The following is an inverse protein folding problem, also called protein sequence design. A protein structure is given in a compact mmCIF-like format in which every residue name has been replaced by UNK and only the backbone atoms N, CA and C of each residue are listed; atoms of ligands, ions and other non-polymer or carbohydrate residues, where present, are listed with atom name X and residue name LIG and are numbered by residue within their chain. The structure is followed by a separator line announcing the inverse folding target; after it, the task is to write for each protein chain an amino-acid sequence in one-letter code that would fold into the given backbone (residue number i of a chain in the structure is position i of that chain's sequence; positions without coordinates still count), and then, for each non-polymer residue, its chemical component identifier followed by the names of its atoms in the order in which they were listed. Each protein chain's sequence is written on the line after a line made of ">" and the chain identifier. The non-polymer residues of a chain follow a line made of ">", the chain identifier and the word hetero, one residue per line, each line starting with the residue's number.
data_IF_368290364826
#
_entry.id   IF_368290364826
#
_cell.length_a   1.000
_cell.length_b   1.000
_cell.length_c   1.000
_cell.angle_alpha   90.00
_cell.angle_beta   90.00
_cell.angle_gamma   90.00
#
_symmetry.space_group_name_H-M   'P 1'
#
loop_
_entity.id
_entity.type
_entity.pdbx_description
1 polymer ?
#
# COMPACT_ATOMS: atom_id res chain seq x y z
N UNK A 1 -23.68 1.75 -9.98
CA UNK A 1 -23.56 0.67 -9.07
C UNK A 1 -24.72 0.87 -7.36
N UNK A 2 -25.39 -0.03 -7.53
CA UNK A 2 -25.68 0.00 -6.73
C UNK A 2 -25.19 -0.38 -5.55
N UNK A 3 -24.64 -0.19 -4.64
CA UNK A 3 -24.29 -0.26 -2.81
C UNK A 3 -25.25 -0.53 -1.62
N UNK A 4 -26.26 -1.66 -2.44
CA UNK A 4 -27.28 -1.82 -1.33
C UNK A 4 -27.21 -2.57 -0.13
N UNK A 5 -25.80 -2.65 0.45
CA UNK A 5 -25.85 -3.30 1.51
C UNK A 5 -26.14 -2.51 2.33
N UNK A 6 -26.37 -1.28 2.55
CA UNK A 6 -26.21 0.30 2.70
C UNK A 6 -27.61 1.27 2.46
N UNK A 7 -28.71 0.12 2.17
CA UNK A 7 -30.13 0.83 1.84
C UNK A 7 -29.99 2.18 2.52
N UNK A 8 -30.49 3.29 2.73
CA UNK A 8 -30.38 4.75 2.95
C UNK A 8 -31.20 5.24 4.02
N UNK A 9 -32.35 3.74 4.73
CA UNK A 9 -32.56 3.71 5.57
C UNK A 9 -31.64 2.96 6.28
N UNK A 10 -30.53 2.62 6.00
CA UNK A 10 -30.06 1.21 7.18
C UNK A 10 -28.23 2.67 7.92
N UNK A 11 -28.92 3.37 9.17
CA UNK A 11 -27.76 3.68 9.97
C UNK A 11 -26.91 2.94 10.57
N UNK A 12 -26.01 2.12 9.30
CA UNK A 12 -24.89 1.83 10.04
C UNK A 12 -23.65 3.08 10.69
N UNK A 13 -24.24 3.71 11.68
CA UNK A 13 -23.56 4.77 12.01
C UNK A 13 -21.94 4.26 12.19
N UNK A 14 -21.12 4.38 11.37
CA UNK A 14 -20.08 3.70 11.41
C UNK A 14 -19.16 5.36 12.02
N UNK A 15 -18.33 5.35 13.19
CA UNK A 15 -18.32 6.62 13.46
C UNK A 15 -16.71 5.92 13.82
N UNK A 16 -15.90 5.26 13.47
CA UNK A 16 -14.47 4.83 13.17
C UNK A 16 -14.32 3.82 12.26
N UNK A 17 -12.67 4.69 11.75
CA UNK A 17 -12.18 3.75 10.79
C UNK A 17 -10.94 3.19 11.28
N UNK A 18 -10.19 1.66 11.24
CA UNK A 18 -9.54 0.68 11.60
C UNK A 18 -8.30 0.82 10.20
N UNK A 19 -7.01 1.27 10.27
CA UNK A 19 -6.39 1.49 9.33
C UNK A 19 -4.78 0.52 10.22
N UNK A 20 -5.01 0.13 8.79
CA UNK A 20 -3.32 -1.00 9.19
C UNK A 20 -2.24 -0.22 8.56
N UNK A 21 -0.70 -0.05 9.76
CA UNK A 21 0.19 0.22 9.04
C UNK A 21 1.88 -0.14 9.62
N UNK A 22 2.75 -0.20 9.64
CA UNK A 22 3.94 -0.64 9.87
C UNK A 22 4.09 -0.95 11.34
N UNK A 23 4.64 -1.80 12.32
CA UNK A 23 4.37 -1.27 13.20
C UNK A 23 5.98 -0.34 14.08
N UNK A 24 5.51 0.40 15.08
CA UNK A 24 5.97 2.14 15.57
C UNK A 24 6.08 3.00 13.90
N UNK A 25 5.16 2.70 13.21
CA UNK A 25 4.76 3.60 12.62
C UNK A 25 3.35 4.52 12.77
N UNK A 26 2.40 4.10 13.70
CA UNK A 26 1.23 4.42 14.45
C UNK A 26 1.04 5.59 14.78
N UNK A 27 2.05 6.30 15.27
CA UNK A 27 2.22 7.97 15.44
C UNK A 27 2.39 8.81 13.59
N UNK A 28 2.70 8.17 13.21
CA UNK A 28 3.13 8.80 11.78
C UNK A 28 1.71 8.87 11.42
N UNK A 29 1.30 7.87 10.61
CA UNK A 29 -0.36 7.52 10.22
C UNK A 29 -1.23 8.29 11.22
N UNK A 30 -1.44 8.06 12.21
CA UNK A 30 -2.27 9.55 12.81
C UNK A 30 -1.77 10.80 12.65
N UNK A 31 -0.92 11.21 12.30
CA UNK A 31 -0.62 12.55 11.80
C UNK A 31 -1.27 12.31 10.17
N UNK A 32 -1.26 11.74 9.61
CA UNK A 32 -1.68 11.57 8.19
C UNK A 32 -2.88 11.85 8.12
N UNK A 33 -3.50 10.94 8.57
CA UNK A 33 -5.13 10.64 8.88
C UNK A 33 -5.94 11.76 9.46
N UNK A 34 -5.31 12.61 10.42
CA UNK A 34 -5.44 14.23 10.74
C UNK A 34 -5.40 15.01 9.75
N UNK A 35 -4.55 14.65 9.26
CA UNK A 35 -3.98 15.93 7.69
C UNK A 35 -5.36 15.39 6.14
N UNK A 36 -5.54 14.33 6.05
CA UNK A 36 -6.20 13.90 5.35
C UNK A 36 -7.66 14.12 5.66
N UNK A 37 -7.97 14.03 7.42
CA UNK A 37 -9.66 14.40 7.57
C UNK A 37 -9.71 15.71 7.32
N UNK A 38 -8.97 16.31 7.83
CA UNK A 38 -9.14 17.77 7.33
C UNK A 38 -9.51 18.04 5.97
N UNK A 39 -8.42 17.91 5.22
CA UNK A 39 -8.77 17.94 3.92
C UNK A 39 -9.98 17.65 3.12
N UNK A 40 -10.78 16.78 3.70
CA UNK A 40 -11.90 16.09 3.48
C UNK A 40 -13.26 16.63 4.46
N UNK A 41 -12.83 17.61 5.44
CA UNK A 41 -13.87 18.50 6.32
C UNK A 41 -14.14 17.15 7.26
N UNK A 42 -13.70 16.43 7.20
CA UNK A 42 -14.50 15.22 8.35
C UNK A 42 -13.73 15.17 9.51
N UNK A 43 -14.10 16.06 10.60
CA UNK A 43 -13.12 15.86 11.63
C UNK A 43 -13.30 14.82 12.65
N UNK A 44 -12.65 14.60 13.32
CA UNK A 44 -11.91 13.20 14.03
C UNK A 44 -10.60 13.72 15.23
N UNK A 45 -10.44 12.04 15.60
CA UNK A 45 -9.34 11.56 16.42
C UNK A 45 -8.71 10.89 15.96
N UNK A 46 -7.06 10.04 16.07
CA UNK A 46 -7.02 9.60 15.99
C UNK A 46 -6.44 8.15 17.14
N UNK A 47 -6.87 7.39 17.36
CA UNK A 47 -6.53 6.53 18.73
C UNK A 47 -5.64 5.39 18.44
N UNK A 48 -4.61 5.49 19.09
CA UNK A 48 -3.63 4.37 18.79
C UNK A 48 -2.82 3.35 19.74
N UNK A 49 -2.16 2.39 20.25
CA UNK A 49 -1.46 1.82 21.05
C UNK A 49 0.11 1.92 20.45
N UNK A 50 0.96 1.93 20.70
CA UNK A 50 1.98 1.98 20.19
C UNK A 50 3.05 0.47 20.01
N UNK A 51 3.26 0.00 19.02
CA UNK A 51 3.79 -0.91 17.76
C UNK A 51 2.76 -1.89 18.01
N UNK A 52 1.33 -1.45 18.11
CA UNK A 52 0.13 -2.29 17.33
C UNK A 52 0.08 -2.53 15.86
N UNK A 53 0.43 -1.89 14.97
CA UNK A 53 0.49 -1.54 13.76
C UNK A 53 -1.14 -1.21 13.23
N UNK A 54 -1.71 -0.66 14.13
CA UNK A 54 -2.90 -0.31 14.19
C UNK A 54 -3.39 0.92 14.49
N UNK A 55 -3.91 1.89 13.78
CA UNK A 55 -5.04 3.30 14.57
C UNK A 55 -6.28 3.03 13.76
N UNK A 56 -6.80 3.53 14.55
CA UNK A 56 -8.60 3.87 14.93
C UNK A 56 -8.90 5.54 14.76
N UNK A 57 -8.87 5.78 13.42
CA UNK A 57 -9.27 6.96 13.51
C UNK A 57 -11.37 7.37 13.74
N UNK A 58 -11.58 7.78 15.09
CA UNK A 58 -12.83 8.30 15.50
C UNK A 58 -13.67 10.00 15.23
N UNK A 59 -14.37 9.74 14.19
CA UNK A 59 -15.16 11.32 13.68
C UNK A 59 -16.16 11.09 14.05
N UNK A 60 -16.04 12.89 15.06
CA UNK A 60 -17.27 13.40 15.79
C UNK A 60 -18.33 13.28 15.38
N UNK A 61 -18.59 13.01 14.22
CA UNK A 61 -19.91 12.89 13.59
C UNK A 61 -19.98 11.65 12.81
N UNK A 62 -21.18 10.78 12.34
CA UNK A 62 -20.94 9.86 11.66
C UNK A 62 -20.89 9.64 10.64
N UNK A 63 -20.40 8.92 9.68
CA UNK A 63 -20.09 9.00 8.07
C UNK A 63 -21.41 7.86 7.23
N UNK A 64 -21.81 9.28 6.43
CA UNK A 64 -22.72 8.53 5.02
C UNK A 64 -22.33 7.28 4.56
N UNK A 65 -22.97 6.70 4.18
CA UNK A 65 -22.30 5.39 3.25
C UNK A 65 -21.32 5.90 1.96
N UNK A 66 -21.71 6.91 1.49
CA UNK A 66 -20.77 7.25 0.67
C UNK A 66 -19.65 7.80 1.14
N UNK A 67 -19.56 8.42 2.25
CA UNK A 67 -18.30 9.12 3.16
C UNK A 67 -17.60 8.27 3.19
N UNK A 68 -18.13 6.78 3.78
CA UNK A 68 -17.82 5.19 3.86
C UNK A 68 -16.87 4.78 3.05
N UNK A 69 -17.49 5.05 1.63
CA UNK A 69 -16.96 4.73 0.58
C UNK A 69 -15.62 5.60 -0.05
N UNK A 70 -15.93 6.79 -0.09
CA UNK A 70 -15.01 7.48 -0.81
C UNK A 70 -14.08 8.58 0.39
N UNK A 71 -14.10 8.46 1.15
CA UNK A 71 -13.11 9.15 2.16
C UNK A 71 -12.20 8.32 2.92
N UNK A 72 -10.79 9.15 2.80
CA UNK A 72 -9.64 8.42 3.05
C UNK A 72 -8.98 7.38 2.33
N UNK A 73 -9.53 7.49 0.76
CA UNK A 73 -9.05 6.69 0.15
C UNK A 73 -7.73 5.92 0.00
N UNK A 74 -8.01 4.86 0.44
CA UNK A 74 -5.86 3.85 0.57
C UNK A 74 -5.33 4.72 -0.04
N UNK A 75 -5.42 5.33 -1.50
CA UNK A 75 -4.15 5.60 -2.29
C UNK A 75 -3.66 6.61 -1.80
N UNK A 76 -4.81 7.68 -1.29
CA UNK A 76 -4.06 8.91 -0.60
C UNK A 76 -3.14 8.50 0.57
N UNK A 77 -3.73 7.67 1.27
CA UNK A 77 -2.18 7.62 2.79
C UNK A 77 -1.12 7.09 2.35
N UNK A 78 -0.28 7.68 2.69
CA UNK A 78 1.42 6.86 2.70
C UNK A 78 1.46 5.78 3.71
N UNK A 79 1.19 5.70 4.97
CA UNK A 79 1.44 4.70 5.52
C UNK A 79 0.39 3.88 5.89
N UNK A 80 -0.90 3.90 5.28
CA UNK A 80 -1.98 2.78 5.65
C UNK A 80 -1.59 2.01 4.66
N UNK A 81 -1.81 0.64 5.06
CA UNK A 81 -1.41 -0.49 4.21
C UNK A 81 -3.13 -1.11 3.96
N UNK A 82 -4.04 -0.88 4.92
CA UNK A 82 -5.47 -1.29 4.86
C UNK A 82 -6.23 -0.21 5.50
N UNK A 83 -7.58 0.07 4.82
CA UNK A 83 -8.26 0.68 5.72
C UNK A 83 -9.66 0.05 5.72
N UNK A 84 -10.58 -0.42 7.08
CA UNK A 84 -11.67 -0.59 7.47
C UNK A 84 -12.94 -0.10 7.97
N UNK A 85 -13.96 0.08 7.61
CA UNK A 85 -15.17 0.78 8.16
C UNK A 85 -15.53 -0.46 9.56
N UNK A 86 -15.14 0.14 10.77
CA UNK A 86 -15.55 -0.23 12.08
C UNK A 86 -16.95 -0.62 12.21
N UNK A 87 -17.60 -1.26 12.55
CA UNK A 87 -18.92 -1.72 13.02
C UNK A 87 -19.13 -2.24 14.71
N UNK A 88 -17.85 -2.57 15.20
CA UNK A 88 -18.02 -2.58 16.92
C UNK A 88 -17.24 -3.46 17.20
N UNK A 89 -17.17 -4.02 18.78
CA UNK A 89 -16.19 -5.13 18.62
C UNK A 89 -17.34 -6.21 19.34
N UNK A 90 -17.10 -7.17 19.81
CA UNK A 90 -17.69 -8.50 19.96
C UNK A 90 -16.83 -9.54 21.11
N UNK A 91 -17.32 -9.45 22.35
CA UNK A 91 -16.64 -10.40 23.17
C UNK A 91 -17.07 -11.55 22.63
N UNK A 92 -16.12 -12.54 22.87
CA UNK A 92 -16.22 -14.08 22.68
C UNK A 92 -16.25 -15.12 24.14
N UNK A 93 -16.87 -14.86 25.00
CA UNK A 93 -16.92 -15.37 26.06
C UNK A 93 -16.75 -16.63 26.03
N UNK A 94 -17.75 -17.65 24.96
CA UNK A 94 -17.62 -18.96 24.97
C UNK A 94 -16.57 -19.24 23.65
N UNK A 95 -15.76 -20.40 24.35
CA UNK A 95 -14.99 -20.49 23.00
C UNK A 95 -15.98 -21.64 22.14
N UNK A 96 -17.04 -22.28 22.43
CA UNK A 96 -17.56 -23.37 21.65
C UNK A 96 -17.92 -22.73 20.67
N UNK A 97 -18.93 -21.55 20.81
CA UNK A 97 -19.98 -20.33 19.99
C UNK A 97 -19.45 -19.51 19.67
N UNK A 98 -18.32 -18.91 19.66
CA UNK A 98 -17.67 -17.92 18.52
C UNK A 98 -18.07 -17.61 17.35
N UNK A 99 -18.84 -18.69 16.27
CA UNK A 99 -19.25 -18.59 15.16
C UNK A 99 -20.48 -18.10 15.05
N UNK A 100 -21.38 -18.48 15.93
CA UNK A 100 -22.55 -17.82 16.43
C UNK A 100 -22.92 -16.51 16.61
N UNK A 101 -22.08 -15.87 18.03
CA UNK A 101 -21.73 -15.22 18.35
C UNK A 101 -21.78 -13.86 17.39
N UNK A 102 -20.64 -13.96 16.82
CA UNK A 102 -20.00 -13.06 15.37
C UNK A 102 -21.46 -13.02 14.43
N UNK A 103 -21.85 -14.14 14.01
CA UNK A 103 -23.25 -13.88 13.33
C UNK A 103 -24.33 -13.11 13.54
N UNK A 104 -24.68 -13.77 14.91
CA UNK A 104 -25.74 -12.86 15.58
C UNK A 104 -25.51 -11.04 15.72
N UNK A 105 -24.27 -10.98 16.28
CA UNK A 105 -23.71 -9.75 15.99
C UNK A 105 -24.04 -8.78 14.87
N UNK A 106 -23.48 -9.57 13.77
CA UNK A 106 -23.54 -9.27 12.77
C UNK A 106 -25.18 -9.28 11.87
N UNK A 107 -25.73 -9.84 12.17
CA UNK A 107 -27.42 -9.60 11.61
C UNK A 107 -27.83 -8.46 12.83
N UNK A 108 -27.86 -8.62 13.72
CA UNK A 108 -28.16 -7.32 14.74
C UNK A 108 -27.93 -5.90 13.97
N UNK A 109 -26.35 -5.68 14.04
CA UNK A 109 -26.39 -4.54 13.84
C UNK A 109 -26.13 -4.37 12.30
N UNK A 110 -26.16 -5.16 11.33
CA UNK A 110 -26.65 -5.11 10.00
C UNK A 110 -27.36 -5.72 9.24
N UNK A 111 -27.54 -4.75 8.02
CA UNK A 111 -29.04 -5.25 7.30
C UNK A 111 -28.33 -6.60 6.27
N UNK A 112 -27.68 -7.78 6.40
CA UNK A 112 -27.11 -8.36 5.63
C UNK A 112 -28.26 -8.79 4.91
N UNK A 113 -28.32 -8.52 3.62
CA UNK A 113 -29.31 -9.17 2.48
C UNK A 113 -28.28 -10.47 1.71
N UNK A 114 -29.10 -11.37 1.35
CA UNK A 114 -28.43 -12.53 0.15
C UNK A 114 -27.38 -11.99 -0.24
N UNK A 115 -25.95 -12.73 -0.34
CA UNK A 115 -24.93 -12.41 -1.43
C UNK A 115 -24.22 -10.97 -1.21
N UNK A 116 -24.79 -10.14 -0.17
CA UNK A 116 -24.30 -9.03 -0.05
C UNK A 116 -23.06 -8.82 0.38
N UNK A 117 -21.74 -10.01 0.32
CA UNK A 117 -20.70 -9.99 0.74
C UNK A 117 -19.77 -10.94 0.05
N UNK A 118 -18.52 -10.43 -0.55
CA UNK A 118 -17.67 -10.92 -1.92
C UNK A 118 -16.96 -11.71 -0.69
N UNK A 119 -16.52 -11.49 0.49
CA UNK A 119 -15.16 -12.49 1.11
C UNK A 119 -15.53 -11.73 2.40
N UNK A 120 -14.65 -13.13 3.02
CA UNK A 120 -14.59 -12.55 4.52
C UNK A 120 -13.12 -12.77 5.18
N UNK A 121 -12.36 -11.97 5.52
CA UNK A 121 -10.88 -11.88 5.95
C UNK A 121 -10.89 -12.06 7.77
N UNK A 122 -10.17 -12.72 8.22
CA UNK A 122 -10.03 -12.70 9.51
C UNK A 122 -8.57 -12.93 9.91
N UNK A 123 -8.32 -11.30 10.82
CA UNK A 123 -7.12 -10.79 10.52
C UNK A 123 -6.75 -10.64 11.94
N UNK A 124 -5.36 -10.86 11.86
CA UNK A 124 -4.65 -10.10 13.25
C UNK A 124 -3.61 -8.82 13.16
N UNK A 125 -3.58 -8.41 14.02
CA UNK A 125 -2.36 -6.64 14.18
C UNK A 125 -0.78 -7.50 13.52
N UNK A 126 -0.40 -6.77 12.59
CA UNK A 126 0.98 -7.18 11.89
C UNK A 126 2.02 -6.92 13.04
N UNK A 127 2.12 -7.69 14.15
CA UNK A 127 2.99 -7.14 15.67
C UNK A 127 3.84 -8.85 15.72
N UNK A 128 4.56 -8.47 17.05
CA UNK A 128 4.65 -9.95 17.40
C UNK A 128 3.37 -10.40 18.34
N UNK A 129 2.47 -9.56 19.05
CA UNK A 129 1.37 -9.95 19.81
C UNK A 129 0.34 -10.98 18.75
N UNK A 130 -0.03 -10.04 17.79
CA UNK A 130 -0.97 -10.51 16.12
C UNK A 130 -0.20 -11.88 15.98
N UNK A 131 1.25 -12.34 15.69
CA UNK A 131 1.36 -13.67 15.46
C UNK A 131 0.88 -14.67 16.29
N UNK A 132 0.58 -14.17 17.56
CA UNK A 132 0.24 -15.55 18.69
C UNK A 132 -1.16 -15.98 18.19
N UNK A 133 -1.91 -15.14 17.71
CA UNK A 133 -3.52 -15.16 17.14
C UNK A 133 -3.56 -15.76 15.94
N UNK A 134 -2.49 -15.63 14.98
CA UNK A 134 -2.15 -16.05 13.42
C UNK A 134 -2.28 -17.39 13.39
N UNK A 135 -2.36 -18.54 14.26
CA UNK A 135 -2.58 -19.38 13.95
C UNK A 135 -4.36 -19.72 14.05
N UNK A 136 -4.77 -19.21 14.90
CA UNK A 136 -6.01 -19.38 15.51
C UNK A 136 -7.04 -18.21 14.17
N UNK A 137 -6.56 -17.41 13.79
CA UNK A 137 -7.31 -16.78 12.75
C UNK A 137 -7.13 -17.87 11.82
N UNK A 138 -6.46 -18.41 10.89
CA UNK A 138 -5.97 -19.45 9.69
C UNK A 138 -7.11 -20.41 9.82
N UNK A 139 -7.18 -20.91 11.19
CA UNK A 139 -8.20 -22.15 11.80
C UNK A 139 -9.41 -21.60 11.26
N UNK A 140 -10.02 -20.37 12.03
CA UNK A 140 -11.17 -19.49 12.49
C UNK A 140 -11.59 -19.31 10.97
N UNK A 141 -10.80 -19.24 10.13
CA UNK A 141 -11.16 -18.37 8.50
C UNK A 141 -12.52 -19.45 7.96
N UNK A 142 -12.19 -20.68 7.45
CA UNK A 142 -12.96 -22.10 6.95
C UNK A 142 -14.40 -22.00 7.35
N UNK A 143 -13.94 -22.17 9.17
CA UNK A 143 -15.45 -22.32 9.51
C UNK A 143 -16.67 -21.56 9.36
N UNK A 144 -15.67 -20.33 9.84
CA UNK A 144 -16.87 -19.11 9.73
C UNK A 144 -17.33 -18.36 8.11
N UNK A 145 -16.28 -18.83 7.24
CA UNK A 145 -16.73 -18.56 5.99
C UNK A 145 -17.92 -19.66 5.30
N UNK A 146 -17.58 -21.05 5.73
CA UNK A 146 -18.70 -21.90 5.77
C UNK A 146 -19.93 -21.17 5.99
N UNK A 147 -19.96 -20.96 7.98
CA UNK A 147 -21.39 -20.68 8.16
C UNK A 147 -21.99 -19.31 7.23
N UNK A 148 -20.92 -18.59 7.07
CA UNK A 148 -21.87 -17.43 6.27
C UNK A 148 -21.83 -17.53 5.08
N UNK A 149 -21.77 -18.53 4.51
CA UNK A 149 -22.05 -19.05 2.75
C UNK A 149 -23.22 -19.87 3.53
N UNK A 150 -23.77 -20.72 4.38
CA UNK A 150 -24.66 -20.98 4.99
C UNK A 150 -25.82 -20.37 4.97
N UNK A 151 -25.92 -19.34 5.67
CA UNK A 151 -26.63 -18.75 6.23
C UNK A 151 -27.05 -17.28 4.77
N UNK A 152 -26.23 -17.53 3.77
CA UNK A 152 -26.69 -17.17 2.39
C UNK A 152 -26.11 -15.20 2.52
N UNK A 153 -25.29 -15.28 3.11
CA UNK A 153 -24.87 -13.87 3.16
C UNK A 153 -23.27 -13.77 2.18
N UNK A 154 -22.42 -14.71 2.24
CA UNK A 154 -21.14 -14.91 1.44
C UNK A 154 -21.69 -15.35 -0.15
N UNK A 155 -21.46 -14.55 -1.04
CA UNK A 155 -21.41 -15.03 -2.53
C UNK A 155 -20.40 -17.01 -2.65
N UNK A 156 -20.90 -17.52 -3.21
CA UNK A 156 -20.35 -19.21 -3.59
C UNK A 156 -19.14 -18.57 -3.57
N UNK A 157 -18.41 -18.03 -4.14
CA UNK A 157 -16.95 -17.98 -4.64
C UNK A 157 -16.56 -16.46 -4.55
N UNK A 158 -15.50 -15.77 -4.29
CA UNK A 158 -14.92 -14.65 -3.56
C UNK A 158 -15.50 -13.80 -4.99
N UNK A 159 -15.87 -12.20 -4.59
CA UNK A 159 -16.50 -11.56 -5.57
C UNK A 159 -15.68 -10.39 -5.17
N UNK A 160 -14.52 -9.82 -5.51
CA UNK A 160 -13.81 -8.63 -4.97
C UNK A 160 -14.77 -7.28 -5.53
N UNK A 161 -15.90 -7.10 -6.65
CA UNK A 161 -16.80 -6.33 -6.42
C UNK A 161 -17.53 -6.04 -5.31
N UNK A 162 -17.91 -6.66 -4.56
CA UNK A 162 -18.59 -6.81 -3.23
C UNK A 162 -17.58 -6.46 -2.00
N UNK A 163 -18.11 -5.83 -1.01
CA UNK A 163 -17.51 -5.75 0.48
C UNK A 163 -17.26 -7.14 1.37
N UNK A 164 -16.22 -6.94 1.63
CA UNK A 164 -15.59 -7.97 2.76
C UNK A 164 -16.03 -7.73 4.02
N UNK A 165 -16.23 -8.73 4.41
CA UNK A 165 -16.32 -8.52 6.08
C UNK A 165 -14.70 -8.46 6.76
N UNK A 166 -14.50 -7.84 8.06
CA UNK A 166 -13.37 -8.58 8.30
C UNK A 166 -13.58 -8.74 9.87
N UNK A 167 -12.65 -10.23 10.56
CA UNK A 167 -12.81 -10.12 11.41
C UNK A 167 -11.41 -9.53 12.18
N UNK A 168 -10.96 -8.95 13.05
CA UNK A 168 -9.88 -8.37 13.69
C UNK A 168 -9.58 -8.50 14.56
N UNK A 169 -8.77 -9.81 14.74
CA UNK A 169 -8.59 -10.44 16.96
C UNK A 169 -7.85 -9.95 17.35
N UNK A 170 -7.94 -8.91 18.14
CA UNK A 170 -6.65 -9.11 19.31
C UNK A 170 -6.04 -10.61 20.33
N UNK A 171 -7.23 -11.58 20.53
CA UNK A 171 -6.55 -12.50 20.90
C UNK A 171 -8.12 -13.27 20.69
N UNK A 172 -7.77 -14.82 21.01
CA UNK A 172 -9.30 -15.56 20.93
C UNK A 172 -10.25 -15.53 21.35
N UNK A 173 -10.52 -14.22 22.48
CA UNK A 173 -11.62 -13.92 23.15
C UNK A 173 -12.58 -12.28 22.60
N UNK A 174 -11.58 -11.50 21.44
CA UNK A 174 -11.89 -10.34 21.52
C UNK A 174 -12.00 -10.28 19.43
N UNK A 175 -13.24 -9.86 19.35
CA UNK A 175 -12.77 -9.74 17.78
C UNK A 175 -13.91 -8.45 17.81
N UNK A 176 -13.04 -7.46 16.89
CA UNK A 176 -13.31 -6.17 15.93
C UNK A 176 -14.37 -6.63 14.83
N UNK A 177 -15.29 -6.49 14.25
CA UNK A 177 -16.06 -6.66 13.36
C UNK A 177 -15.83 -5.00 12.52
N UNK A 178 -15.81 -5.53 11.22
CA UNK A 178 -15.34 -4.04 10.35
C UNK A 178 -15.41 -4.87 8.76
N UNK A 179 -15.75 -3.49 8.17
CA UNK A 179 -15.98 -3.70 6.46
C UNK A 179 -14.66 -3.21 5.56
N UNK A 180 -14.62 -3.20 4.13
CA UNK A 180 -13.71 -2.78 3.09
C UNK A 180 -14.36 -2.92 1.93
N UNK A 181 -14.37 -2.07 1.27
CA UNK A 181 -15.53 -1.44 0.29
C UNK A 181 -14.20 -2.00 -1.10
N UNK A 182 -15.12 -2.28 -1.94
CA UNK A 182 -14.07 -2.28 -3.40
C UNK A 182 -13.82 -0.87 -4.11
N UNK A 183 -12.58 -1.16 -4.60
CA UNK A 183 -11.39 0.00 -4.95
C UNK A 183 -10.75 0.90 -4.01
N UNK A 184 -11.46 0.27 -2.36
CA UNK A 184 -10.66 1.26 -1.30
C UNK A 184 -10.64 0.39 -0.06
N UNK A 185 -9.72 -0.62 -0.72
CA UNK A 185 -9.31 -1.70 -0.11
C UNK A 185 -7.89 -2.19 -0.31
N UNK A 186 -7.00 -3.09 0.06
CA UNK A 186 -6.14 -3.58 -0.13
C UNK A 186 -6.22 -5.10 -0.43
N UNK A 187 -6.46 -5.57 -1.57
CA UNK A 187 -6.84 -7.11 -2.35
C UNK A 187 -6.22 -8.46 -1.20
N UNK A 188 -5.12 -8.32 -0.54
CA UNK A 188 -4.47 -9.33 0.05
C UNK A 188 -4.94 -9.06 1.76
N UNK A 189 -4.57 -10.01 2.66
CA UNK A 189 -4.72 -10.11 4.09
C UNK A 189 -3.64 -9.09 4.71
N UNK A 190 -4.04 -8.11 5.68
CA UNK A 190 -3.67 -7.63 6.39
C UNK A 190 -2.87 -6.41 5.47
N UNK A 191 -3.27 -6.12 4.27
CA UNK A 191 -2.82 -5.00 3.64
C UNK A 191 -1.46 -5.18 2.74
N UNK A 192 -0.88 -6.32 2.99
CA UNK A 192 0.65 -7.25 2.85
C UNK A 192 0.67 -8.16 1.17
N UNK A 193 1.25 -7.47 0.33
CA UNK A 193 1.42 -8.40 -0.95
C UNK A 193 2.64 -9.35 -0.93
N UNK A 194 2.38 -10.29 -0.75
CA UNK A 194 3.26 -11.32 -0.27
C UNK A 194 3.82 -11.75 -0.93
N UNK A 195 5.14 -11.50 -1.59
CA UNK A 195 6.22 -11.54 -2.71
C UNK A 195 6.77 -12.85 -2.46
N UNK A 196 7.24 -13.52 -3.69
CA UNK A 196 8.39 -14.93 -3.47
C UNK A 196 9.43 -14.14 -3.64
N UNK A 197 10.50 -14.39 -3.35
CA UNK A 197 11.89 -14.13 -3.78
C UNK A 197 12.50 -14.77 -4.30
N UNK A 198 12.56 -14.62 -5.91
CA UNK A 198 13.21 -15.05 -6.97
C UNK A 198 14.25 -15.30 -6.47
N UNK A 199 14.88 -16.76 -7.46
CA UNK A 199 15.98 -17.40 -6.43
C UNK A 199 17.28 -16.88 -7.50
N UNK A 200 16.99 -16.36 -8.44
CA UNK A 200 18.17 -15.33 -9.88
C UNK A 200 18.24 -13.81 -9.11
N UNK A 201 17.64 -13.65 -8.36
CA UNK A 201 17.81 -11.73 -7.86
C UNK A 201 18.87 -11.91 -6.66
N UNK A 202 19.47 -11.16 -6.84
CA UNK A 202 21.16 -10.34 -6.45
C UNK A 202 20.58 -10.27 -4.56
N UNK A 203 19.57 -9.79 -4.88
CA UNK A 203 19.18 -9.30 -3.41
C UNK A 203 18.10 -9.06 -2.71
N UNK A 204 17.28 -9.02 -1.96
CA UNK A 204 16.66 -9.03 -1.34
C UNK A 204 15.52 -7.76 -1.73
N UNK A 205 16.47 -6.37 -1.87
CA UNK A 205 15.72 -5.60 -2.12
C UNK A 205 14.75 -5.24 -3.95
N UNK A 206 14.95 -6.11 -4.50
CA UNK A 206 14.39 -6.98 -5.79
C UNK A 206 12.86 -6.79 -4.88
N UNK A 207 12.62 -6.71 -4.54
CA UNK A 207 10.48 -6.99 -3.98
C UNK A 207 10.20 -5.79 -3.45
N UNK A 208 11.06 -4.78 -3.05
CA UNK A 208 10.65 -3.17 -2.94
C UNK A 208 10.29 -2.74 -4.16
N UNK A 209 10.79 -3.14 -5.23
CA UNK A 209 10.64 -2.51 -6.63
C UNK A 209 9.80 -3.10 -7.28
N UNK A 210 9.33 -4.81 -6.90
CA UNK A 210 8.15 -5.47 -7.43
C UNK A 210 6.87 -5.45 -6.78
N UNK A 211 7.09 -5.19 -5.18
CA UNK A 211 6.19 -4.38 -4.61
C UNK A 211 5.32 -3.25 -5.23
N UNK A 212 5.94 -2.41 -5.56
CA UNK A 212 5.85 -1.07 -6.04
C UNK A 212 5.28 -1.10 -7.08
N UNK A 213 5.77 -1.72 -8.53
CA UNK A 213 5.09 -1.93 -9.83
C UNK A 213 3.70 -2.61 -8.87
N UNK A 214 3.37 -3.55 -8.64
CA UNK A 214 2.36 -4.28 -8.47
C UNK A 214 1.00 -3.19 -7.34
N UNK A 215 1.80 -2.41 -6.70
CA UNK A 215 0.83 -1.64 -6.15
C UNK A 215 0.13 0.11 -6.81
N UNK A 216 1.38 0.27 -7.54
CA UNK A 216 1.66 1.51 -8.00
C UNK A 216 0.58 1.52 -9.93
N UNK A 217 1.17 0.35 -10.41
CA UNK A 217 0.75 0.46 -11.83
C UNK A 217 -0.10 -1.11 -11.64
N UNK A 218 -1.27 -0.59 -12.86
CA UNK A 218 -2.28 -1.33 -12.52
C UNK A 218 -1.72 -2.45 -13.75
N UNK A 219 -2.56 -3.36 -13.76
CA UNK A 219 -2.22 -4.45 -15.23
C UNK A 219 -1.84 -4.08 -16.57
N UNK A 220 -2.81 -2.93 -17.12
CA UNK A 220 -2.79 -2.18 -18.27
C UNK A 220 -1.31 -1.43 -18.51
N UNK A 221 -1.08 -0.76 -17.23
CA UNK A 221 -0.12 0.29 -17.02
C UNK A 221 1.26 -0.39 -16.93
N UNK A 222 1.63 -1.70 -16.45
CA UNK A 222 2.29 -2.33 -16.71
C UNK A 222 2.87 -2.91 -18.03
N UNK A 223 1.43 -3.17 -18.77
CA UNK A 223 2.01 -4.10 -20.16
C UNK A 223 2.09 -2.48 -21.06
N UNK A 224 2.01 -1.61 -20.75
CA UNK A 224 2.48 -0.20 -21.34
C UNK A 224 4.06 0.52 -21.35
N UNK A 225 3.75 0.91 -19.59
CA UNK A 225 5.01 1.50 -19.22
C UNK A 225 6.25 0.42 -19.23
N UNK A 226 6.03 -1.01 -18.64
CA UNK A 226 7.27 -1.70 -18.64
C UNK A 226 7.57 -2.30 -19.69
N UNK A 227 7.52 -2.21 -20.92
CA UNK A 227 8.23 -2.79 -22.49
C UNK A 227 8.85 -3.29 -22.50
N UNK A 228 9.84 -4.36 -23.18
CA UNK A 228 10.97 -4.98 -23.67
C UNK A 228 11.38 -3.82 -24.11
N UNK A 229 12.60 -3.68 -24.57
CA UNK A 229 13.55 -3.03 -25.14
C UNK A 229 13.52 -1.23 -24.28
N UNK A 230 12.60 -1.08 -23.96
CA UNK A 230 12.56 0.22 -22.85
C UNK A 230 14.00 0.32 -22.45
N UNK A 231 14.46 1.64 -21.80
CA UNK A 231 15.69 1.77 -21.28
C UNK A 231 15.46 2.60 -19.97
N UNK A 232 16.42 2.11 -18.82
CA UNK A 232 16.36 2.94 -17.78
C UNK A 232 18.06 3.29 -16.67
N UNK A 233 18.14 3.78 -16.07
CA UNK A 233 19.19 4.28 -15.07
C UNK A 233 18.76 3.79 -14.03
N UNK A 234 19.90 3.03 -12.91
CA UNK A 234 19.78 2.15 -11.61
C UNK A 234 20.44 3.09 -10.78
N UNK A 235 19.94 4.18 -9.91
CA UNK A 235 21.38 4.66 -9.28
C UNK A 235 21.12 3.81 -7.94
N UNK A 236 22.41 4.07 -7.64
CA UNK A 236 22.70 3.13 -6.11
C UNK A 236 22.48 1.31 -6.69
N UNK A 237 22.74 1.06 -7.96
CA UNK A 237 22.16 0.03 -8.47
C UNK A 237 22.79 -1.62 -7.82
N UNK A 238 23.78 -1.44 -7.15
CA UNK A 238 24.89 -2.59 -6.57
C UNK A 238 23.99 -3.57 -5.32
N UNK A 239 23.97 -4.66 -5.22
CA UNK A 239 24.49 -5.92 -6.15
C UNK A 239 23.65 -6.05 -7.42
N UNK A 240 22.35 -4.88 -7.79
CA UNK A 240 21.43 -5.24 -8.39
C UNK A 240 19.94 -5.90 -8.37
N UNK A 241 19.45 -5.38 -7.27
CA UNK A 241 18.38 -6.18 -6.90
C UNK A 241 17.31 -5.35 -7.44
N UNK A 242 17.16 -4.00 -8.02
CA UNK A 242 16.19 -3.41 -8.49
C UNK A 242 16.69 -3.50 -10.28
N UNK A 243 18.16 -3.94 -10.37
CA UNK A 243 18.19 -4.07 -11.60
C UNK A 243 17.49 -5.24 -12.41
N UNK A 244 17.83 -5.83 -11.43
CA UNK A 244 17.07 -7.59 -11.49
C UNK A 244 15.85 -7.25 -12.28
N UNK A 245 14.71 -6.51 -11.44
CA UNK A 245 13.57 -6.50 -11.76
C UNK A 245 13.11 -5.88 -13.44
N UNK A 246 14.00 -4.74 -14.21
CA UNK A 246 14.01 -3.95 -14.90
C UNK A 246 14.28 -5.26 -15.89
N UNK A 247 15.57 -5.61 -15.77
CA UNK A 247 15.87 -6.81 -16.97
C UNK A 247 14.94 -8.06 -17.16
N UNK A 248 14.82 -8.37 -16.08
CA UNK A 248 13.83 -9.64 -16.45
C UNK A 248 12.44 -8.93 -17.34
N UNK A 249 12.03 -8.26 -17.32
CA UNK A 249 11.10 -7.53 -18.43
C UNK A 249 11.86 -6.96 -19.77
N UNK A 250 12.99 -7.66 -19.68
CA UNK A 250 14.20 -7.21 -21.18
C UNK A 250 14.22 -5.68 -21.40
N UNK A 251 14.23 -4.81 -20.03
CA UNK A 251 14.57 -3.35 -20.00
C UNK A 251 16.07 -3.00 -20.27
N UNK A 252 16.61 -2.52 -21.27
CA UNK A 252 18.19 -2.16 -21.30
C UNK A 252 18.59 -1.45 -19.44
N UNK A 253 19.20 -1.12 -19.06
CA UNK A 253 19.51 -0.45 -17.81
C UNK A 253 21.18 -0.24 -17.79
N UNK A 254 21.43 1.01 -17.39
CA UNK A 254 22.71 1.96 -17.14
C UNK A 254 22.77 1.46 -15.53
N UNK A 255 23.56 0.66 -14.87
CA UNK A 255 23.73 0.13 -13.64
C UNK A 255 24.95 1.43 -12.99
N UNK A 256 24.46 2.62 -11.72
CA UNK A 256 25.37 3.25 -11.67
C UNK A 256 25.46 2.99 -10.13
N UNK A 257 26.86 2.81 -9.65
CA UNK A 257 27.10 2.69 -8.24
C UNK A 257 28.87 2.44 -8.01
N UNK A 258 29.83 2.16 -7.19
CA UNK A 258 30.71 1.87 -6.90
C UNK A 258 30.77 0.18 -6.43
N UNK A 259 29.98 -0.18 -6.07
CA UNK A 259 29.82 -1.67 -5.87
C UNK A 259 30.39 -2.40 -7.25
N UNK A 260 30.29 -3.72 -6.90
CA UNK A 260 30.23 -4.48 -7.84
C UNK A 260 28.69 -5.44 -8.42
N UNK A 261 28.53 -5.09 -9.44
CA UNK A 261 27.18 -5.87 -9.90
C UNK A 261 27.36 -7.12 -10.18
N UNK A 262 25.96 -8.07 -9.69
CA UNK A 262 25.81 -9.75 -10.21
C UNK A 262 26.27 -9.96 -11.09
N UNK A 263 27.35 -11.16 -11.38
CA UNK A 263 27.76 -11.76 -12.81
C UNK A 263 26.16 -11.99 -13.75
N UNK A 264 25.66 -12.43 -12.60
CA UNK A 264 24.55 -13.42 -13.95
C UNK A 264 23.62 -12.25 -14.01
N UNK A 265 23.20 -10.59 -13.90
CA UNK A 265 22.90 -9.86 -14.27
C UNK A 265 23.93 -8.99 -15.38
N UNK A 266 25.17 -9.01 -15.03
CA UNK A 266 26.05 -8.86 -16.36
C UNK A 266 25.74 -9.65 -17.49
N UNK A 267 26.21 -10.94 -17.21
CA UNK A 267 26.07 -12.24 -18.40
C UNK A 267 24.84 -11.89 -19.17
N UNK A 268 23.61 -11.23 -19.00
CA UNK A 268 22.01 -10.82 -19.46
C UNK A 268 22.72 -10.46 -20.86
N UNK A 269 23.76 -9.14 -20.70
CA UNK A 269 23.86 -8.06 -22.40
C UNK A 269 23.02 -7.20 -22.14
N UNK A 270 21.60 -6.99 -20.98
CA UNK A 270 21.24 -5.48 -21.06
C UNK A 270 21.54 -4.46 -19.66
N UNK A 271 22.77 -5.01 -18.87
CA UNK A 271 23.31 -4.01 -18.47
C UNK A 271 24.41 -3.60 -19.04
N UNK A 272 24.51 -2.26 -18.45
CA UNK A 272 25.63 -0.95 -18.42
C UNK A 272 25.74 -0.84 -17.38
N UNK A 273 27.07 -1.38 -16.72
CA UNK A 273 27.65 -1.02 -15.55
C UNK A 273 28.34 0.47 -15.49
N UNK A 274 28.29 0.92 -14.95
CA UNK A 274 29.73 2.48 -14.53
C UNK A 274 29.79 2.58 -12.88
N UNK A 275 30.83 2.42 -12.91
CA UNK A 275 31.62 3.25 -10.77
C UNK A 275 31.73 4.57 -11.57
N UNK A 276 30.43 5.09 -10.82
CA UNK A 276 30.34 6.23 -10.84
C UNK A 276 29.24 7.11 -9.73
N UNK A 277 29.31 8.03 -9.47
CA UNK A 277 28.57 8.97 -8.80
C UNK A 277 26.97 9.16 -9.28
N UNK A 278 25.81 8.28 -8.92
CA UNK A 278 24.91 8.65 -9.10
C UNK A 278 24.26 9.92 -8.88
N UNK A 279 24.51 10.72 -7.91
CA UNK A 279 23.87 12.51 -8.51
C UNK A 279 24.55 12.80 -9.04
N UNK A 280 25.81 12.71 -10.08
CA UNK A 280 26.57 13.26 -11.13
C UNK A 280 26.37 12.68 -12.46
N UNK A 281 25.58 11.56 -12.37
CA UNK A 281 25.65 10.71 -13.28
C UNK A 281 24.72 11.65 -14.48
N UNK A 282 24.96 11.21 -15.91
CA UNK A 282 23.89 11.36 -17.32
C UNK A 282 23.59 10.71 -18.08
N UNK A 283 22.54 10.21 -18.24
CA UNK A 283 22.27 8.92 -18.99
C UNK A 283 22.62 9.31 -20.64
N UNK A 284 23.22 8.02 -21.07
CA UNK A 284 24.60 7.82 -22.40
C UNK A 284 24.04 8.49 -23.72
N UNK A 285 22.55 8.35 -23.62
CA UNK A 285 21.54 8.82 -25.10
C UNK A 285 20.99 10.30 -24.53
N UNK A 286 21.53 10.39 -23.34
CA UNK A 286 20.44 11.64 -23.19
C UNK A 286 19.20 11.80 -22.17
N UNK A 287 18.45 10.65 -22.71
CA UNK A 287 16.90 10.40 -22.16
C UNK A 287 16.80 8.74 -21.26
N UNK A 288 15.89 8.81 -21.00
CA UNK A 288 16.07 7.37 -20.05
C UNK A 288 14.13 7.15 -20.02
N UNK A 289 13.91 5.68 -20.33
CA UNK A 289 11.92 5.87 -20.08
C UNK A 289 11.90 5.49 -18.62
N UNK A 290 12.86 4.99 -17.73
CA UNK A 290 12.85 4.88 -16.12
C UNK A 290 13.87 5.36 -15.55
N UNK A 291 13.85 6.02 -14.52
CA UNK A 291 14.85 6.69 -13.50
C UNK A 291 14.37 5.83 -12.35
N UNK A 292 15.35 4.94 -11.73
CA UNK A 292 14.80 4.09 -10.39
C UNK A 292 15.92 4.34 -9.49
N UNK A 293 16.02 4.41 -7.83
CA UNK A 293 16.74 4.86 -6.68
C UNK A 293 16.52 3.96 -5.47
N UNK A 294 17.77 3.28 -4.96
CA UNK A 294 17.59 2.67 -3.69
C UNK A 294 18.65 3.03 -2.76
N UNK A 295 19.07 4.61 -3.20
CA UNK A 295 20.45 5.03 -2.71
C UNK A 295 20.06 5.46 -1.19
N UNK A 296 20.86 5.13 -0.42
CA UNK A 296 20.92 5.36 1.46
C UNK A 296 21.65 6.55 1.45
N UNK A 297 20.92 7.39 1.18
CA UNK A 297 21.29 9.09 1.52
C UNK A 297 19.89 9.92 1.85
N UNK A 298 20.15 11.14 2.38
CA UNK A 298 19.22 12.13 2.69
C UNK A 298 18.04 11.86 1.73
N UNK A 299 17.02 12.40 2.33
CA UNK A 299 15.34 12.16 1.37
C UNK A 299 15.30 13.46 0.89
N UNK A 300 16.02 14.39 1.17
CA UNK A 300 15.76 16.02 0.15
C UNK A 300 17.00 15.79 -0.94
N UNK A 301 18.39 14.85 -1.12
CA UNK A 301 18.89 14.96 -1.99
C UNK A 301 18.37 13.94 -2.82
N UNK A 302 17.91 12.99 -2.63
CA UNK A 302 17.32 11.94 -3.51
C UNK A 302 16.08 12.98 -4.22
N UNK A 303 14.73 13.05 -3.47
CA UNK A 303 13.90 14.02 -3.99
C UNK A 303 14.33 14.83 -5.23
N UNK A 304 15.12 15.95 -4.57
CA UNK A 304 15.73 16.67 -5.19
C UNK A 304 16.34 16.35 -7.06
N UNK A 305 17.21 15.28 -6.78
CA UNK A 305 18.11 14.76 -7.93
C UNK A 305 16.76 13.75 -8.95
N UNK A 306 15.71 13.28 -8.24
CA UNK A 306 14.32 12.66 -9.15
C UNK A 306 13.79 13.98 -9.61
N UNK A 307 14.00 15.39 -9.06
CA UNK A 307 12.98 16.16 -9.63
C UNK A 307 13.59 16.69 -10.42
N UNK A 308 15.26 17.05 -10.25
CA UNK A 308 15.41 17.93 -11.37
C UNK A 308 15.92 16.63 -12.71
N UNK A 309 16.01 15.26 -12.18
CA UNK A 309 15.75 14.55 -14.14
C UNK A 309 14.35 14.39 -14.59
N UNK A 310 13.34 14.31 -14.55
CA UNK A 310 12.22 14.76 -14.77
C UNK A 310 12.02 16.38 -15.15
N UNK A 311 12.48 17.47 -14.40
CA UNK A 311 12.46 18.70 -15.27
C UNK A 311 12.93 19.03 -16.45
N UNK A 312 14.56 18.37 -16.52
CA UNK A 312 15.78 18.27 -17.35
C UNK A 312 14.94 17.16 -18.42
N UNK A 313 14.09 16.67 -18.30
CA UNK A 313 13.43 14.96 -18.91
C UNK A 313 14.99 14.40 -19.59
N UNK A 314 15.31 14.33 -18.70
CA UNK A 314 17.20 12.69 -18.89
C UNK A 314 15.58 11.54 -18.38
N UNK A 315 14.50 11.27 -17.77
CA UNK A 315 13.76 10.46 -17.68
C UNK A 315 12.10 10.64 -18.05
N UNK A 316 11.31 9.70 -18.49
CA UNK A 316 10.05 9.74 -18.25
C UNK A 316 9.46 9.32 -17.26
N UNK A 317 9.79 8.27 -16.07
CA UNK A 317 9.09 8.02 -14.78
C UNK A 317 10.06 7.49 -14.20
N UNK A 318 9.95 7.68 -12.64
CA UNK A 318 10.53 7.34 -11.84
C UNK A 318 10.17 6.63 -10.85
N UNK A 319 10.87 5.86 -10.24
CA UNK A 319 10.70 5.05 -9.16
C UNK A 319 11.69 5.33 -8.06
N UNK A 320 11.55 5.50 -6.72
CA UNK A 320 12.80 5.85 -5.39
C UNK A 320 12.19 5.71 -4.47
N UNK A 321 13.32 5.25 -3.24
CA UNK A 321 12.98 5.37 -2.24
C UNK A 321 13.50 6.80 -1.50
N UNK A 322 12.88 7.73 -0.39
CA UNK A 322 12.81 8.42 0.55
C UNK A 322 13.23 7.83 2.00
N UNK A 323 14.41 7.80 2.27
CA UNK A 323 15.08 7.42 4.17
C UNK A 323 14.41 8.37 4.86
N UNK A 324 13.26 7.49 5.43
CA UNK A 324 12.77 8.64 6.65
C UNK A 324 13.80 9.16 8.02
N UNK A 325 13.28 10.12 8.42
CA UNK A 325 14.19 10.24 9.76
C UNK A 325 13.65 9.26 11.19
N UNK A 326 13.91 9.53 11.98
CA UNK A 326 13.73 8.59 13.21
C UNK A 326 12.95 9.32 14.01
N UNK A 327 12.19 10.56 13.78
CA UNK A 327 11.09 11.32 13.83
C UNK A 327 10.35 12.41 12.95
N UNK A 328 8.70 12.39 13.44
CA UNK A 328 8.10 13.47 12.37
C UNK A 328 8.56 13.13 10.71
N UNK A 329 8.39 11.45 11.00
CA UNK A 329 8.77 11.12 9.12
C UNK A 329 7.12 11.23 8.35
N UNK A 330 6.34 11.47 8.56
CA UNK A 330 4.67 12.17 7.62
C UNK A 330 5.17 13.50 7.72
N UNK A 331 5.58 14.75 8.47
CA UNK A 331 5.94 15.79 8.21
C UNK A 331 7.35 15.90 7.03
N UNK A 332 7.89 15.07 7.42
CA UNK A 332 9.11 15.06 6.53
C UNK A 332 8.59 14.81 5.07
N UNK A 333 8.07 13.86 5.15
CA UNK A 333 7.36 13.11 3.35
C UNK A 333 6.89 14.40 3.33
N UNK A 334 5.37 14.85 3.54
CA UNK A 334 4.45 15.80 3.12
C UNK A 334 5.16 17.15 2.78
N UNK A 335 6.30 17.85 3.46
CA UNK A 335 7.75 18.96 2.83
C UNK A 335 7.76 18.04 1.83
N UNK A 336 8.49 17.11 1.52
CA UNK A 336 9.14 16.52 0.25
C UNK A 336 8.29 16.38 -0.97
N UNK A 337 7.22 15.71 -0.92
CA UNK A 337 6.08 15.56 -1.59
C UNK A 337 5.85 17.22 -2.66
N UNK A 338 5.28 18.23 -1.44
CA UNK A 338 4.49 19.15 -1.97
C UNK A 338 5.92 19.74 -2.96
N UNK A 339 7.08 19.85 -2.02
CA UNK A 339 8.25 20.39 -3.02
C UNK A 339 8.74 19.94 -4.73
N UNK A 340 8.28 18.60 -4.07
CA UNK A 340 8.47 18.04 -5.50
C UNK A 340 7.18 18.35 -6.49
N UNK A 341 5.79 18.49 -6.44
CA UNK A 341 5.02 18.63 -7.03
C UNK A 341 4.75 20.16 -7.48
N UNK A 342 5.44 21.40 -6.27
CA UNK A 342 5.36 22.46 -6.78
C UNK A 342 6.49 22.78 -7.68
N UNK A 343 7.23 22.20 -8.16
CA UNK A 343 8.84 22.15 -8.52
C UNK A 343 7.93 21.31 -10.27
N UNK A 344 7.84 20.58 -10.18
CA UNK A 344 7.27 20.03 -11.52
C UNK A 344 5.94 20.79 -12.24
N UNK A 345 5.07 21.46 -11.25
CA UNK A 345 4.18 22.19 -11.77
C UNK A 345 4.55 23.53 -12.10
N UNK A 346 5.86 24.00 -11.73
CA UNK A 346 6.82 25.12 -12.24
C UNK A 346 7.25 25.06 -13.75
N UNK A 347 7.30 24.25 -13.52
CA UNK A 347 7.76 23.17 -15.47
C UNK A 347 6.79 22.90 -15.89
N UNK A 348 5.31 22.89 -15.84
CA UNK A 348 4.36 22.66 -16.20
C UNK A 348 4.42 21.27 -17.07
N UNK A 349 4.91 20.16 -16.11
CA UNK A 349 5.33 18.86 -16.47
C UNK A 349 4.28 18.32 -15.56
N UNK A 350 2.81 17.96 -16.67
CA UNK A 350 1.85 16.69 -16.31
C UNK A 350 2.47 15.27 -15.35
N UNK A 351 1.67 15.37 -14.35
CA UNK A 351 2.22 14.16 -13.46
C UNK A 351 1.47 13.29 -12.74
N UNK A 352 1.79 12.18 -12.38
CA UNK A 352 0.90 11.50 -11.11
C UNK A 352 2.17 10.55 -10.15
N UNK A 353 1.85 11.94 -9.27
CA UNK A 353 2.71 10.92 -7.94
C UNK A 353 1.91 10.27 -7.32
N UNK A 354 2.35 9.26 -6.75
CA UNK A 354 1.59 8.16 -5.61
C UNK A 354 3.00 8.24 -4.79
N UNK A 355 2.70 7.61 -3.28
CA UNK A 355 3.48 7.33 -2.18
C UNK A 355 3.10 6.36 -1.60
N UNK A 356 4.36 5.58 -0.76
CA UNK A 356 3.17 4.22 -0.16
C UNK A 356 4.82 3.98 1.11
N UNK A 357 4.35 3.33 2.19
CA UNK A 357 5.20 2.36 2.87
C UNK A 357 5.13 0.92 2.77
N UNK A 358 5.65 0.67 1.87
CA UNK A 358 5.28 -0.76 1.39
C UNK A 358 5.99 -1.69 2.49
N UNK A 359 5.93 -2.56 2.51
CA UNK A 359 5.76 -3.95 2.99
C UNK A 359 7.34 -3.94 2.97
N UNK A 360 7.72 -4.13 1.94
CA UNK A 360 9.58 -4.52 2.26
C UNK A 360 10.50 -3.23 2.42
N UNK A 361 9.73 -2.22 2.17
CA UNK A 361 10.18 -1.05 3.21
C UNK A 361 11.32 -1.33 4.53
N UNK A 362 11.77 -0.69 4.76
CA UNK A 362 11.58 -0.15 6.06
C UNK A 362 11.64 1.13 6.43
N UNK A 363 12.50 1.84 6.89
CA UNK A 363 12.82 3.22 7.10
C UNK A 363 12.71 4.15 6.18
N UNK A 364 11.96 3.65 5.05
CA UNK A 364 11.58 4.57 4.01
C UNK A 364 10.30 4.40 3.50
N UNK A 365 10.05 5.40 2.39
CA UNK A 365 9.11 5.13 1.94
C UNK A 365 9.41 5.11 0.30
N UNK A 366 8.22 4.27 -0.62
CA UNK A 366 8.62 4.46 -2.27
C UNK A 366 7.77 5.44 -3.23
N UNK A 367 8.19 5.83 -3.70
CA UNK A 367 7.51 7.12 -4.73
C UNK A 367 7.48 6.92 -5.99
N UNK A 368 6.61 7.12 -6.83
CA UNK A 368 6.44 6.79 -8.43
C UNK A 368 6.12 8.24 -8.55
N UNK A 369 6.45 8.35 -9.65
CA UNK A 369 6.31 9.67 -10.59
C UNK A 369 5.98 9.34 -12.09
N UNK A 370 4.81 9.12 -12.42
CA UNK A 370 4.63 9.27 -13.73
C UNK A 370 4.37 10.27 -14.81
N UNK A 371 5.03 10.18 -16.02
CA UNK A 371 5.13 11.90 -16.39
C UNK A 371 4.93 11.32 -18.06
N UNK A 372 4.70 11.87 -19.31
CA UNK A 372 4.94 11.78 -20.74
C UNK A 372 3.45 10.58 -20.98
N UNK A 373 4.32 10.00 -21.16
CA UNK A 373 3.47 8.28 -21.90
C UNK A 373 3.32 7.62 -21.39
N UNK A 374 3.72 7.53 -19.91
CA UNK A 374 3.55 6.80 -18.64
C UNK A 374 1.92 7.33 -17.92
N UNK A 375 1.85 9.02 -18.32
CA UNK A 375 0.44 8.70 -17.98
C UNK A 375 -0.98 8.50 -18.66
N UNK A 376 -1.04 7.00 -18.11
CA UNK A 376 -2.63 6.43 -18.76
C UNK A 376 -3.30 5.98 -17.99
N UNK A 377 -4.82 6.42 -18.44
CA UNK A 377 -5.58 6.53 -17.80
C UNK A 377 -6.21 5.66 -17.22
#
# INVERSE_FOLDING_TARGET
>A
MNFSIFDKSNKIDTKSMLFYCREGYEADLAAELEHVSASHKLYGYSQFVRNSALVQFHFYQALSAQEQFTSFALNECIFARQRLCVIGHVELTDANDRITTILDYLKDNTKLSQHCLGDIFVEHADNEKGKEVAKFCKKFTVPMRQKLRREGVLTSKPHSGLPFVHLVFSDSSQCMVAFSYPKNRHSQLLGITRLKFPAEAPSRSTLKLEEAIQLFLSPNQQSVCLQKGMTAVDLGACPGGWTYQLVSRGIHVEAIDNGAMAESLMATGLVKYQAADGFKYKPLDGHVDWLVCDMIEKPERVAQLMTDWLCSRKATSTIFNLKLPMKQRFQTVKVLISAIIDALNERQIKHKLSAKHLYHDRDEITVIILTGAHLIQ
#
